data_IF_722562707099
#
_entry.id   IF_722562707099
#
_cell.length_a   1.000
_cell.length_b   1.000
_cell.length_c   1.000
_cell.angle_alpha   90.00
_cell.angle_beta   90.00
_cell.angle_gamma   90.00
#
_symmetry.space_group_name_H-M   'P 1'
#
loop_
_entity.id
_entity.type
_entity.pdbx_description
1 polymer ?
#
# COMPACT_ATOMS: atom_id res chain seq x y z
N UNK A 1 -16.03 50.39 35.71
CA UNK A 1 -15.37 49.35 35.22
C UNK A 1 -14.16 49.48 34.59
N UNK A 2 -13.12 49.42 35.25
CA UNK A 2 -11.91 48.94 35.99
C UNK A 2 -11.46 48.30 35.17
N UNK A 3 -10.29 49.15 34.20
CA UNK A 3 -8.96 49.03 33.63
C UNK A 3 -8.21 47.29 33.53
N UNK A 4 -8.07 46.70 34.68
CA UNK A 4 -7.80 45.29 35.53
C UNK A 4 -8.52 44.49 34.54
N UNK A 5 -9.75 44.05 34.54
CA UNK A 5 -10.50 43.45 33.77
C UNK A 5 -10.38 43.09 31.93
N UNK A 6 -9.91 44.37 31.42
CA UNK A 6 -9.63 44.25 30.02
C UNK A 6 -8.24 43.83 29.91
N UNK A 7 -6.98 43.87 30.93
CA UNK A 7 -6.05 42.93 30.72
C UNK A 7 -6.28 41.67 30.80
N UNK A 8 -7.17 40.93 31.98
CA UNK A 8 -6.84 39.54 32.33
C UNK A 8 -8.03 39.27 30.85
N UNK A 9 -8.49 39.50 30.30
CA UNK A 9 -9.29 39.39 29.13
C UNK A 9 -8.17 39.41 28.03
N UNK A 10 -7.49 39.95 28.23
CA UNK A 10 -6.47 39.88 26.86
C UNK A 10 -5.81 38.74 26.80
N UNK A 11 -5.27 38.64 28.13
CA UNK A 11 -3.90 37.37 28.61
C UNK A 11 -5.29 35.79 28.06
N UNK A 12 -6.35 36.43 28.40
CA UNK A 12 -7.02 34.94 28.19
C UNK A 12 -7.45 34.95 26.61
N UNK A 13 -7.89 35.53 26.03
CA UNK A 13 -8.09 35.70 24.48
C UNK A 13 -7.25 34.81 23.75
N UNK A 14 -5.40 34.89 23.94
CA UNK A 14 -4.70 34.32 23.41
C UNK A 14 -4.81 32.98 23.51
N UNK A 15 -4.81 32.07 24.46
CA UNK A 15 -4.38 30.73 24.87
C UNK A 15 -6.30 29.74 24.35
N UNK A 16 -7.13 30.58 24.42
CA UNK A 16 -8.77 30.26 24.13
C UNK A 16 -8.58 30.29 22.17
N UNK A 17 -7.84 31.12 21.71
CA UNK A 17 -7.83 30.87 20.09
C UNK A 17 -6.84 29.61 19.77
N UNK A 18 -5.85 29.10 20.66
CA UNK A 18 -4.71 28.56 19.96
C UNK A 18 -5.81 26.99 20.35
N UNK A 19 -6.40 26.90 21.68
CA UNK A 19 -7.11 25.49 22.44
C UNK A 19 -8.02 25.59 21.33
N UNK A 20 -8.95 26.57 20.64
CA UNK A 20 -9.56 26.34 19.20
C UNK A 20 -9.30 25.88 18.08
N UNK A 21 -8.02 26.47 18.33
CA UNK A 21 -7.46 26.00 16.72
C UNK A 21 -6.55 24.86 17.08
N UNK A 22 -6.28 24.06 17.74
CA UNK A 22 -6.00 22.66 18.03
C UNK A 22 -7.00 21.67 18.06
N UNK A 23 -8.19 22.16 18.55
CA UNK A 23 -9.28 21.16 18.39
C UNK A 23 -10.55 21.03 17.65
N UNK A 24 -9.91 22.26 16.59
CA UNK A 24 -10.60 22.61 15.47
C UNK A 24 -10.50 21.36 14.47
N UNK A 25 -11.25 20.40 13.88
CA UNK A 25 -10.94 19.24 12.96
C UNK A 25 -10.37 19.85 11.74
N UNK A 26 -8.80 19.48 11.57
CA UNK A 26 -8.58 19.81 10.45
C UNK A 26 -9.36 19.37 8.82
N UNK A 27 -9.83 20.21 8.02
CA UNK A 27 -11.16 19.88 6.91
C UNK A 27 -10.01 19.05 6.16
N UNK A 28 -10.34 17.44 6.40
CA UNK A 28 -10.09 16.69 5.11
C UNK A 28 -10.53 17.12 4.00
N UNK A 29 -9.97 18.35 3.40
CA UNK A 29 -9.92 18.04 1.07
C UNK A 29 -9.65 16.73 1.15
N UNK A 30 -10.94 15.81 0.71
CA UNK A 30 -10.36 15.18 0.25
C UNK A 30 -9.54 15.28 -0.84
N UNK A 31 -8.90 14.43 -1.38
CA UNK A 31 -7.97 14.29 -2.37
C UNK A 31 -8.70 13.74 -3.53
N UNK A 32 -8.88 14.44 -4.64
CA UNK A 32 -9.93 14.09 -5.54
C UNK A 32 -8.45 12.85 -5.95
N UNK A 33 -7.19 13.11 -6.37
CA UNK A 33 -6.75 11.86 -6.66
C UNK A 33 -6.67 10.48 -5.91
N UNK A 34 -7.04 10.50 -4.32
CA UNK A 34 -6.80 9.29 -3.83
C UNK A 34 -8.59 8.38 -4.65
N UNK A 35 -9.41 9.42 -4.85
CA UNK A 35 -10.87 8.38 -4.86
C UNK A 35 -10.55 7.39 -6.84
N UNK A 36 -9.39 8.67 -7.32
CA UNK A 36 -9.30 8.15 -8.72
C UNK A 36 -8.22 6.38 -8.24
N UNK A 37 -7.45 6.92 -7.53
CA UNK A 37 -6.40 5.38 -7.33
C UNK A 37 -7.12 4.38 -6.90
N UNK A 38 -8.18 4.55 -5.69
CA UNK A 38 -8.73 3.47 -5.10
C UNK A 38 -10.03 2.66 -6.36
N UNK A 39 -10.48 3.63 -7.25
CA UNK A 39 -11.10 3.35 -8.75
C UNK A 39 -10.47 2.54 -9.27
N UNK A 40 -8.90 2.95 -9.66
CA UNK A 40 -7.68 2.39 -10.56
C UNK A 40 -7.93 0.88 -9.63
N UNK A 41 -7.65 0.80 -8.52
CA UNK A 41 -7.27 -0.56 -7.82
C UNK A 41 -8.34 -1.23 -7.52
N UNK A 42 -9.68 -1.12 -7.40
CA UNK A 42 -10.82 -1.78 -7.71
C UNK A 42 -10.90 -1.84 -9.08
N UNK A 43 -10.48 -1.41 -9.79
CA UNK A 43 -10.12 -1.69 -11.58
C UNK A 43 -9.96 -3.04 -12.07
N UNK A 44 -8.61 -2.93 -11.35
CA UNK A 44 -7.56 -4.14 -11.45
C UNK A 44 -7.50 -5.04 -10.73
N UNK A 45 -7.89 -5.26 -9.22
CA UNK A 45 -8.20 -6.04 -8.04
C UNK A 45 -9.84 -6.23 -7.87
N UNK A 46 -10.31 -7.13 -8.77
CA UNK A 46 -11.46 -6.91 -8.15
C UNK A 46 -12.01 -7.99 -7.27
N UNK A 47 -12.73 -7.30 -6.14
CA UNK A 47 -13.31 -8.08 -4.45
C UNK A 47 -11.68 -7.64 -3.93
N UNK A 48 -10.94 -7.10 -3.78
CA UNK A 48 -10.38 -6.66 -2.71
C UNK A 48 -10.75 -5.01 -2.66
N UNK A 49 -10.10 -5.20 -1.21
CA UNK A 49 -10.32 -3.84 -0.45
C UNK A 49 -9.35 -3.05 -0.10
N UNK A 50 -9.51 -1.93 -0.85
CA UNK A 50 -8.45 -0.50 -0.08
C UNK A 50 -8.52 -0.34 1.32
N UNK A 51 -7.81 -1.02 1.82
CA UNK A 51 -8.01 -0.37 3.62
C UNK A 51 -6.95 0.89 3.99
N UNK A 52 -5.95 0.85 2.80
CA UNK A 52 -5.39 2.50 2.73
C UNK A 52 -5.06 2.91 1.78
N UNK A 53 -5.54 4.15 1.17
CA UNK A 53 -4.53 5.14 0.19
C UNK A 53 -4.52 6.12 1.04
N UNK A 54 -2.78 6.74 1.08
CA UNK A 54 -2.62 8.28 1.16
C UNK A 54 -1.68 8.66 0.08
N UNK A 55 -1.64 10.10 0.12
CA UNK A 55 -0.31 10.50 -0.73
C UNK A 55 0.49 10.79 0.00
N UNK A 56 1.80 9.76 -1.25
CA UNK A 56 2.76 9.78 -1.12
C UNK A 56 4.25 11.15 -1.18
N UNK A 57 5.07 11.23 -1.33
CA UNK A 57 6.36 12.68 -1.63
C UNK A 57 6.34 12.34 -2.92
N UNK A 58 6.00 13.09 -4.51
CA UNK A 58 6.30 12.77 -5.44
C UNK A 58 5.17 12.56 -6.18
N UNK A 59 4.17 13.18 -5.69
CA UNK A 59 2.93 12.23 -6.56
C UNK A 59 2.44 11.29 -6.91
N UNK A 60 3.09 10.42 -5.81
CA UNK A 60 2.35 9.10 -5.59
C UNK A 60 1.66 8.60 -3.73
N UNK A 61 1.45 7.46 -4.83
CA UNK A 61 -0.09 7.07 -3.43
C UNK A 61 0.42 5.58 -3.12
N UNK A 62 0.30 5.69 -1.32
CA UNK A 62 0.96 4.34 -1.07
C UNK A 62 -0.29 3.86 -0.79
N UNK A 63 -0.71 2.54 -1.41
CA UNK A 63 -1.41 1.97 -1.14
C UNK A 63 -1.98 0.59 -0.37
N UNK A 64 -2.78 0.33 0.44
CA UNK A 64 -2.62 -1.51 0.97
C UNK A 64 -4.23 -1.93 0.44
N UNK A 65 -4.16 -2.65 -0.40
CA UNK A 65 -4.93 -3.62 -1.09
C UNK A 65 -5.47 -5.05 -0.03
N UNK A 66 -6.66 -5.43 0.44
CA UNK A 66 -6.27 -6.89 1.07
C UNK A 66 -7.67 -7.38 0.99
N UNK A 67 -6.89 -9.00 0.47
CA UNK A 67 -8.51 -9.74 0.10
C UNK A 67 -8.57 -10.95 0.95
N UNK A 68 -9.34 -11.15 2.25
CA UNK A 68 -9.03 -12.42 3.51
C UNK A 68 -8.31 -11.99 4.44
N UNK A 69 -7.41 -12.93 4.64
CA UNK A 69 -6.05 -12.63 5.26
C UNK A 69 -5.09 -11.97 4.71
N UNK A 70 -5.26 -11.77 3.56
CA UNK A 70 -3.55 -11.15 2.89
C UNK A 70 -4.15 -9.82 2.45
N UNK A 71 -3.13 -9.31 2.21
CA UNK A 71 -2.35 -7.76 1.95
C UNK A 71 -1.36 -7.68 0.41
N UNK A 72 -1.79 -6.85 0.35
CA UNK A 72 -0.72 -6.21 -0.99
C UNK A 72 -0.77 -4.72 -0.39
N UNK A 73 1.03 -4.48 -0.46
CA UNK A 73 1.70 -2.97 -0.14
C UNK A 73 2.11 -2.74 -1.37
N UNK A 74 1.62 -1.75 -2.23
CA UNK A 74 2.39 -0.86 -2.95
C UNK A 74 2.11 0.86 -2.96
N UNK A 75 3.38 1.12 -3.48
CA UNK A 75 2.95 2.57 -4.28
C UNK A 75 2.67 3.04 -5.62
N UNK A 76 1.32 3.54 -6.31
CA UNK A 76 0.90 3.78 -7.14
C UNK A 76 1.49 5.25 -7.50
N UNK A 77 2.34 5.42 -8.77
CA UNK A 77 3.36 6.53 -9.24
C UNK A 77 2.34 6.75 -10.86
N UNK A 78 1.39 8.04 -10.94
CA UNK A 78 0.72 8.36 -12.14
C UNK A 78 1.85 9.71 -12.56
N UNK A 79 1.81 8.98 -13.89
CA UNK A 79 1.96 10.29 -15.16
C UNK A 79 3.85 10.27 -15.02
N UNK A 80 4.62 9.54 -14.30
CA UNK A 80 5.72 9.70 -14.11
C UNK A 80 6.57 9.38 -15.43
N UNK A 81 6.92 9.81 -16.36
CA UNK A 81 7.55 9.35 -17.57
C UNK A 81 6.59 8.73 -18.62
N UNK A 82 5.22 8.66 -17.87
CA UNK A 82 3.91 8.09 -18.74
C UNK A 82 2.91 8.93 -18.86
N UNK A 83 1.90 8.48 -19.72
CA UNK A 83 0.84 9.49 -19.91
C UNK A 83 0.02 9.66 -18.79
N UNK A 84 -0.72 10.70 -18.12
CA UNK A 84 -1.12 11.05 -17.25
C UNK A 84 -2.00 10.40 -16.26
N UNK A 85 -2.70 9.53 -17.01
CA UNK A 85 -3.81 8.30 -16.49
C UNK A 85 -2.57 7.04 -16.54
N UNK A 86 -2.00 6.78 -17.01
CA UNK A 86 -0.95 5.47 -16.28
C UNK A 86 -0.17 5.45 -15.19
N UNK A 87 0.01 4.24 -14.82
CA UNK A 87 0.73 4.23 -13.38
C UNK A 87 1.87 3.43 -13.66
N UNK A 88 3.17 3.99 -12.81
CA UNK A 88 4.17 3.26 -11.81
C UNK A 88 3.32 2.23 -10.81
N UNK A 89 4.13 1.09 -10.37
CA UNK A 89 3.98 0.74 -9.40
C UNK A 89 4.78 -0.27 -8.88
N UNK A 90 5.12 0.38 -7.63
CA UNK A 90 6.40 -0.15 -6.72
C UNK A 90 5.78 -1.09 -5.65
N UNK A 91 6.14 -2.46 -5.63
CA UNK A 91 6.10 -3.08 -4.45
C UNK A 91 6.59 -2.78 -3.87
N UNK A 92 5.82 -2.98 -1.98
CA UNK A 92 6.59 -2.75 -0.89
C UNK A 92 7.31 -3.95 -0.28
N UNK A 93 7.08 -5.65 -0.91
CA UNK A 93 7.59 -6.33 -0.34
C UNK A 93 7.02 -7.89 -1.82
N UNK A 94 8.06 -8.77 -1.80
CA UNK A 94 8.05 -9.87 -2.98
C UNK A 94 6.69 -10.04 -3.13
N UNK A 95 5.81 -10.53 -1.88
CA UNK A 95 4.48 -10.77 -2.44
C UNK A 95 4.00 -10.07 -3.19
N UNK A 96 3.74 -9.04 -2.83
CA UNK A 96 3.02 -8.21 -3.64
C UNK A 96 4.05 -7.87 -5.40
N UNK A 97 5.14 -7.75 -4.99
CA UNK A 97 5.70 -7.94 -6.09
C UNK A 97 5.31 -8.93 -7.43
N UNK A 98 5.37 -10.37 -6.49
CA UNK A 98 4.82 -11.59 -7.63
C UNK A 98 3.03 -11.56 -7.79
N UNK A 99 2.42 -10.51 -7.15
CA UNK A 99 1.15 -10.72 -7.69
C UNK A 99 0.72 -9.24 -8.75
N UNK A 100 1.43 -8.70 -8.62
CA UNK A 100 1.30 -7.01 -9.00
C UNK A 100 1.93 -7.75 -10.52
N UNK A 101 3.54 -8.29 -10.89
CA UNK A 101 3.66 -8.80 -12.03
C UNK A 101 2.91 -9.23 -12.69
N UNK A 102 1.82 -10.34 -12.57
CA UNK A 102 0.48 -10.71 -12.87
C UNK A 102 -0.50 -9.90 -13.44
N UNK A 103 -0.74 -8.98 -13.06
CA UNK A 103 -1.77 -7.97 -13.30
C UNK A 103 -1.12 -6.33 -14.11
N UNK A 104 0.12 -6.37 -14.12
CA UNK A 104 0.55 -5.43 -14.75
C UNK A 104 0.98 -5.75 -16.72
N UNK A 105 0.49 -4.30 -17.05
CA UNK A 105 0.58 -4.22 -18.87
C UNK A 105 1.96 -4.64 -19.08
N UNK A 106 3.21 -4.69 -18.20
CA UNK A 106 4.25 -4.79 -18.57
C UNK A 106 5.24 -5.69 -17.57
N UNK A 107 5.60 -6.64 -18.20
CA UNK A 107 6.46 -7.67 -17.39
C UNK A 107 7.53 -7.41 -16.44
N UNK A 108 8.37 -6.39 -17.58
CA UNK A 108 9.58 -5.73 -16.79
C UNK A 108 9.60 -4.80 -16.00
N UNK A 109 8.63 -4.05 -16.23
CA UNK A 109 8.26 -2.47 -15.79
C UNK A 109 6.60 -2.49 -15.51
N UNK A 110 6.79 -2.56 -14.40
CA UNK A 110 5.31 -2.67 -13.44
C UNK A 110 4.64 -1.58 -13.62
N UNK A 111 3.66 -1.23 -14.62
CA UNK A 111 2.77 -0.34 -14.94
C UNK A 111 1.10 -0.93 -15.47
N UNK A 112 0.45 0.38 -14.97
CA UNK A 112 -0.80 0.27 -15.22
C UNK A 112 -1.14 0.90 -15.95
N UNK A 113 -1.57 0.67 -16.93
CA UNK A 113 -2.11 1.28 -18.23
C UNK A 113 -3.22 2.14 -18.04
N UNK A 114 -4.18 3.57 -18.08
CA UNK A 114 -5.99 3.73 -18.30
C UNK A 114 -6.49 2.91 -19.30
N UNK A 115 -5.75 2.42 -20.47
CA UNK A 115 -6.75 0.98 -20.91
C UNK A 115 -5.51 -0.06 -21.05
N UNK A 116 -6.00 -1.11 -21.06
CA UNK A 116 -7.35 -1.85 -21.25
C UNK A 116 -7.72 -2.54 -20.43
N UNK A 117 -9.62 -2.05 -19.84
CA UNK A 117 -10.15 -2.17 -18.43
C UNK A 117 -10.25 -3.79 -18.25
N UNK A 118 -9.84 -5.14 -19.07
CA UNK A 118 -10.74 -6.34 -18.66
C UNK A 118 -9.26 -7.76 -19.04
N UNK A 119 -7.98 -6.97 -19.49
CA UNK A 119 -7.43 -8.52 -19.77
C UNK A 119 -6.69 -9.24 -18.80
N UNK A 120 -6.04 -8.13 -17.93
CA UNK A 120 -5.22 -9.02 -16.35
C UNK A 120 -5.81 -7.66 -15.71
N UNK A 121 -6.89 -8.83 -14.65
CA UNK A 121 -6.79 -8.86 -13.00
C UNK A 121 -6.61 -9.69 -12.18
N UNK A 122 -6.49 -9.24 -11.04
CA UNK A 122 -6.50 -10.08 -10.15
C UNK A 122 -7.62 -10.48 -8.89
N UNK A 123 -8.59 -11.46 -9.34
CA UNK A 123 -10.26 -11.69 -8.53
C UNK A 123 -9.60 -11.93 -7.08
N UNK A 124 -10.18 -11.40 -6.05
CA UNK A 124 -9.94 -11.87 -4.86
C UNK A 124 -10.15 -13.25 -4.29
N UNK A 125 -11.78 -13.96 -5.02
CA UNK A 125 -12.50 -15.06 -5.03
C UNK A 125 -11.21 -16.53 -5.24
N UNK A 126 -10.64 -16.06 -6.43
CA UNK A 126 -9.81 -16.68 -7.05
C UNK A 126 -8.57 -16.96 -5.74
N UNK A 127 -8.11 -15.82 -5.13
CA UNK A 127 -7.16 -15.97 -4.05
C UNK A 127 -7.18 -16.70 -3.01
N UNK A 128 -8.15 -16.34 -2.40
CA UNK A 128 -8.69 -17.01 -1.07
C UNK A 128 -9.13 -18.53 -1.88
N UNK A 129 -9.64 -18.87 -2.82
CA UNK A 129 -9.66 -20.58 -3.51
C UNK A 129 -8.18 -21.30 -3.33
N UNK A 130 -7.28 -20.39 -3.75
CA UNK A 130 -5.75 -21.04 -4.17
C UNK A 130 -5.02 -21.14 -2.69
N UNK A 131 -5.52 -20.27 -2.13
CA UNK A 131 -5.06 -20.39 -0.51
C UNK A 131 -5.79 -21.46 -0.12
N UNK A 132 -7.25 -22.01 0.56
CA UNK A 132 -7.45 -22.96 0.24
C UNK A 132 -7.02 -24.27 -0.04
N UNK A 133 -6.48 -24.40 -0.74
CA UNK A 133 -5.91 -25.74 -1.68
C UNK A 133 -4.24 -25.69 -0.79
N UNK A 134 -3.83 -24.50 -0.59
CA UNK A 134 -2.44 -24.56 0.17
C UNK A 134 -2.35 -24.97 1.20
N UNK A 135 -3.46 -24.62 1.70
CA UNK A 135 -3.15 -25.10 3.53
C UNK A 135 -3.56 -26.79 3.60
N UNK A 136 -4.09 -27.40 3.02
CA UNK A 136 -4.64 -28.45 2.83
C UNK A 136 -3.18 -29.57 2.43
N UNK A 137 -2.17 -28.66 1.80
CA UNK A 137 -0.72 -29.33 1.51
C UNK A 137 0.11 -29.53 2.27
N UNK A 138 0.20 -28.93 3.44
CA UNK A 138 1.27 -28.30 4.08
C UNK A 138 1.11 -29.06 5.59
N UNK A 139 0.59 -30.20 5.74
CA UNK A 139 1.50 -30.86 7.24
C UNK A 139 1.56 -32.29 6.72
N UNK A 140 3.10 -32.30 6.14
CA UNK A 140 3.77 -33.62 6.11
C UNK A 140 5.18 -32.65 6.73
N UNK A 141 6.05 -33.14 7.59
CA UNK A 141 7.45 -33.52 7.66
C UNK A 141 8.20 -32.48 8.06
N UNK A 142 8.40 -32.45 9.34
CA UNK A 142 9.47 -31.62 10.36
C UNK A 142 10.89 -32.76 10.37
N UNK A 143 11.37 -32.91 9.97
CA UNK A 143 12.64 -33.54 9.82
C UNK A 143 13.96 -32.99 9.60
N UNK A 144 14.20 -32.10 10.58
CA UNK A 144 16.01 -32.18 11.02
C UNK A 144 16.46 -33.03 10.46
N UNK A 145 17.81 -32.57 9.36
CA UNK A 145 18.99 -33.45 9.58
C UNK A 145 20.14 -32.11 9.23
N UNK A 146 20.68 -31.92 10.30
CA UNK A 146 22.03 -31.38 10.25
C UNK A 146 22.78 -31.79 9.95
N UNK A 147 23.76 -31.91 8.31
CA UNK A 147 24.98 -32.49 8.13
C UNK A 147 25.88 -31.28 7.78
N UNK A 148 26.53 -30.58 8.53
CA UNK A 148 27.77 -29.76 8.28
C UNK A 148 28.73 -31.35 7.68
N UNK A 149 29.50 -31.17 6.85
CA UNK A 149 30.79 -31.82 7.02
C UNK A 149 31.81 -30.48 7.19
N UNK A 150 32.28 -30.73 8.11
CA UNK A 150 33.72 -29.97 8.61
C UNK A 150 35.02 -30.54 8.01
N UNK A 151 35.92 -30.07 7.62
CA UNK A 151 37.26 -30.29 7.13
C UNK A 151 37.67 -31.52 6.31
N UNK A 152 39.16 -31.32 5.56
CA UNK A 152 39.27 -32.31 5.16
C UNK A 152 40.90 -31.37 3.78
N UNK A 153 41.75 -31.49 4.17
CA UNK A 153 43.11 -31.25 4.41
C UNK A 153 43.77 -32.08 3.14
N UNK A 154 43.90 -31.90 2.09
CA UNK A 154 45.21 -32.56 1.42
C UNK A 154 45.88 -31.76 0.31
N UNK A 155 47.27 -31.79 0.84
CA UNK A 155 48.27 -31.74 0.33
C UNK A 155 48.51 -32.04 -1.28
N UNK A 156 48.40 -31.30 -2.03
CA UNK A 156 49.39 -31.03 -3.63
C UNK A 156 50.73 -31.16 -3.74
N UNK A 157 51.91 -31.99 -4.07
CA UNK A 157 53.39 -32.38 -3.96
C UNK A 157 53.64 -31.58 -4.84
#
# INVERSE_FOLDING_TARGET
MTRHLRRIAAFLALPLLLAVAFWAPIPKVGDPGIDKVVAQVHARLPGWHVVRATDTWEGGYAVVASCGAREMGFQLVPGHGLPPDDAWLQPNDWYSRIWLERVSDYPTFLIWRARPLVDRTLNCDGQVARVGKGLTTGTSGNARDASVPDAGHRRID
#
